data_IF_720795902956
#
_entry.id   IF_720795902956
#
_cell.length_a   1.000
_cell.length_b   1.000
_cell.length_c   1.000
_cell.angle_alpha   90.00
_cell.angle_beta   90.00
_cell.angle_gamma   90.00
#
_symmetry.space_group_name_H-M   'P 1'
#
loop_
_entity.id
_entity.type
_entity.pdbx_description
1 polymer ?
#
# COMPACT_ATOMS: atom_id res chain seq x y z
N UNK A 1 17.50 15.20 12.19
CA UNK A 1 16.66 13.54 11.68
C UNK A 1 15.47 13.19 12.80
N UNK A 2 15.65 13.23 13.89
CA UNK A 2 13.64 13.52 14.14
C UNK A 2 13.35 14.54 14.34
N UNK A 3 13.39 15.88 14.53
CA UNK A 3 12.94 17.24 14.15
C UNK A 3 12.92 17.42 12.77
N UNK A 4 12.93 16.40 11.43
CA UNK A 4 13.25 16.84 10.42
C UNK A 4 11.71 15.23 10.26
N UNK A 5 11.91 14.05 10.89
CA UNK A 5 10.69 13.47 10.43
C UNK A 5 9.60 14.17 11.21
N UNK A 6 9.47 15.01 12.56
CA UNK A 6 8.06 15.38 13.22
C UNK A 6 7.85 16.34 12.07
N UNK A 7 8.56 17.76 11.82
CA UNK A 7 8.34 18.56 10.74
C UNK A 7 7.80 17.44 9.53
N UNK A 8 8.18 17.01 8.78
CA UNK A 8 7.39 15.93 7.50
C UNK A 8 5.95 15.47 8.07
N UNK A 9 5.96 14.75 9.01
CA UNK A 9 4.92 14.36 9.49
C UNK A 9 3.86 15.29 10.06
N UNK A 10 4.04 16.60 10.83
CA UNK A 10 3.36 17.48 11.37
C UNK A 10 2.52 18.30 9.69
N UNK A 11 3.36 18.29 8.67
CA UNK A 11 3.47 18.92 7.59
C UNK A 11 2.38 17.99 6.67
N UNK A 12 2.24 17.09 6.38
CA UNK A 12 1.42 15.95 6.12
C UNK A 12 -0.13 15.52 6.93
N UNK A 13 0.32 16.02 8.19
CA UNK A 13 -1.02 15.83 9.27
C UNK A 13 -2.24 17.36 8.48
N UNK A 14 -1.54 18.25 8.19
CA UNK A 14 -1.88 18.98 8.17
C UNK A 14 -2.48 19.73 6.64
N UNK A 15 -1.54 19.09 5.67
CA UNK A 15 -2.29 18.71 4.49
C UNK A 15 -3.73 17.55 4.12
N UNK A 16 -3.17 16.53 5.16
CA UNK A 16 -4.27 15.78 5.12
C UNK A 16 -5.90 16.00 5.55
N UNK A 17 -5.75 17.00 6.62
CA UNK A 17 -7.05 17.46 7.35
C UNK A 17 -7.16 18.71 5.93
N UNK A 18 -6.50 19.70 5.47
CA UNK A 18 -6.95 20.63 4.19
C UNK A 18 -7.32 19.81 3.07
N UNK A 19 -6.75 18.22 2.86
CA UNK A 19 -7.37 17.54 1.56
C UNK A 19 -9.27 17.36 1.87
N UNK A 20 -8.98 17.13 3.05
CA UNK A 20 -10.49 16.63 3.79
C UNK A 20 -11.24 17.59 3.72
N UNK A 21 -11.59 18.58 3.76
CA UNK A 21 -12.22 20.01 3.79
C UNK A 21 -12.87 20.33 2.42
N UNK A 22 -12.12 19.60 1.05
CA UNK A 22 -12.53 20.33 0.03
C UNK A 22 -13.29 18.65 -0.61
N UNK A 23 -13.23 17.38 0.20
CA UNK A 23 -14.43 16.76 -0.34
C UNK A 23 -15.58 17.14 -0.49
N UNK A 24 -16.30 16.87 -1.81
CA UNK A 24 -17.85 16.90 -1.94
C UNK A 24 -18.45 15.76 -1.37
N UNK A 25 -18.08 14.83 -1.59
CA UNK A 25 -18.74 13.49 -1.53
C UNK A 25 -17.96 12.70 -0.07
N UNK A 26 -19.01 11.61 0.43
CA UNK A 26 -18.64 10.92 2.02
C UNK A 26 -17.67 9.78 1.32
N UNK A 27 -17.28 9.95 -0.15
CA UNK A 27 -16.13 8.60 -0.16
C UNK A 27 -14.92 9.60 -0.64
N UNK A 28 -13.77 9.30 0.17
CA UNK A 28 -12.34 9.22 -0.96
C UNK A 28 -12.66 9.53 -2.33
N UNK A 29 -11.98 10.72 -2.98
CA UNK A 29 -12.18 11.10 -4.63
C UNK A 29 -11.17 9.41 -5.41
N UNK A 30 -10.12 9.38 -4.12
CA UNK A 30 -9.14 8.00 -5.34
C UNK A 30 -10.54 6.83 -5.24
N UNK A 31 -10.61 6.79 -4.24
CA UNK A 31 -12.01 5.68 -4.08
C UNK A 31 -12.93 5.74 -4.97
N UNK A 32 -13.76 7.24 -4.94
CA UNK A 32 -14.61 7.18 -5.99
C UNK A 32 -14.51 6.51 -7.13
N UNK A 33 -13.19 7.74 -8.07
CA UNK A 33 -12.63 7.31 -9.30
C UNK A 33 -12.87 5.29 -9.56
N UNK A 34 -12.32 4.67 -8.54
CA UNK A 34 -12.28 3.24 -8.66
C UNK A 34 -13.70 2.58 -8.79
N UNK A 35 -14.20 3.01 -7.79
CA UNK A 35 -15.61 2.96 -7.70
C UNK A 35 -16.42 2.90 -9.31
N UNK A 36 -16.54 3.98 -9.59
CA UNK A 36 -16.72 4.64 -10.76
C UNK A 36 -16.78 3.53 -12.18
N UNK A 37 -15.04 3.36 -12.60
CA UNK A 37 -14.71 2.13 -13.07
C UNK A 37 -14.89 1.47 -12.64
N UNK A 38 -15.52 0.69 -11.75
CA UNK A 38 -16.08 -0.93 -11.43
C UNK A 38 -17.65 -0.43 -11.87
N UNK A 39 -18.57 0.42 -11.99
CA UNK A 39 -19.78 0.82 -11.96
C UNK A 39 -20.03 0.42 -13.74
N UNK A 40 -18.81 1.24 -14.43
CA UNK A 40 -19.22 1.00 -15.56
C UNK A 40 -18.51 -0.99 -16.67
N UNK A 41 -17.68 -1.43 -15.26
CA UNK A 41 -17.94 -2.49 -16.09
C UNK A 41 -18.47 -3.83 -15.48
N UNK A 42 -19.40 -3.15 -14.30
CA UNK A 42 -20.30 -3.89 -13.85
C UNK A 42 -21.67 -4.40 -14.74
N UNK A 43 -21.84 -3.75 -15.70
CA UNK A 43 -22.72 -4.32 -17.00
C UNK A 43 -22.03 -5.01 -18.25
N UNK A 44 -21.02 -5.49 -17.67
CA UNK A 44 -20.76 -6.65 -18.73
C UNK A 44 -21.34 -8.20 -17.97
N UNK A 45 -22.32 -7.82 -16.83
CA UNK A 45 -22.38 -9.15 -16.13
C UNK A 45 -23.76 -9.07 -16.01
N UNK A 46 -24.41 -10.16 -15.39
CA UNK A 46 -25.63 -10.64 -15.04
C UNK A 46 -25.48 -11.27 -13.62
N UNK A 47 -26.45 -10.65 -13.18
CA UNK A 47 -26.85 -11.63 -11.41
C UNK A 47 -28.03 -12.37 -11.17
N UNK A 48 -27.98 -13.12 -10.53
CA UNK A 48 -28.63 -14.46 -10.49
C UNK A 48 -29.17 -14.46 -8.88
N UNK A 49 -30.34 -14.38 -8.39
CA UNK A 49 -30.27 -14.29 -6.83
C UNK A 49 -30.62 -15.76 -6.55
N UNK A 50 -30.56 -16.19 -5.04
CA UNK A 50 -30.34 -17.82 -4.70
C UNK A 50 -31.53 -17.78 -3.92
N UNK A 51 -32.24 -16.76 -3.72
CA UNK A 51 -33.28 -16.09 -2.62
C UNK A 51 -32.62 -16.04 -1.34
N UNK A 52 -31.31 -15.96 -1.12
CA UNK A 52 -31.03 -15.43 0.42
C UNK A 52 -29.97 -14.43 0.32
N UNK A 53 -28.90 -14.56 0.47
CA UNK A 53 -27.72 -13.61 0.69
C UNK A 53 -26.66 -13.46 -0.50
N UNK A 54 -26.67 -14.87 -0.99
CA UNK A 54 -25.53 -14.83 -2.21
C UNK A 54 -26.29 -14.70 -3.55
N UNK A 55 -25.55 -14.26 -4.68
CA UNK A 55 -26.15 -14.31 -5.93
C UNK A 55 -24.71 -14.89 -6.54
N UNK A 56 -25.29 -15.37 -8.02
CA UNK A 56 -24.56 -16.57 -8.68
C UNK A 56 -24.38 -14.60 -9.88
N UNK A 57 -23.17 -14.43 -10.31
CA UNK A 57 -23.06 -13.41 -11.62
C UNK A 57 -22.08 -13.89 -12.28
N UNK A 58 -22.30 -14.04 -13.67
CA UNK A 58 -22.08 -14.35 -15.10
C UNK A 58 -21.63 -13.68 -16.05
N UNK A 59 -20.97 -13.53 -16.75
CA UNK A 59 -20.76 -12.45 -17.25
C UNK A 59 -21.63 -12.81 -19.32
N UNK A 60 -21.88 -11.53 -18.85
CA UNK A 60 -23.45 -11.77 -20.22
C UNK A 60 -22.61 -12.01 -21.83
N UNK A 61 -21.58 -12.29 -22.32
CA UNK A 61 -20.81 -12.45 -23.25
C UNK A 61 -20.48 -14.21 -23.55
N UNK A 62 -19.98 -14.96 -22.27
CA UNK A 62 -19.92 -16.36 -22.58
C UNK A 62 -20.56 -16.92 -21.74
N UNK A 63 -20.92 -16.56 -20.33
CA UNK A 63 -21.24 -17.75 -19.63
C UNK A 63 -20.24 -18.46 -18.64
N UNK A 64 -19.40 -18.77 -19.02
CA UNK A 64 -18.35 -19.61 -18.49
C UNK A 64 -17.46 -19.04 -17.09
N UNK A 65 -17.39 -17.11 -17.56
CA UNK A 65 -16.67 -16.87 -16.04
C UNK A 65 -17.75 -16.55 -15.40
N UNK A 66 -18.04 -17.31 -13.97
CA UNK A 66 -19.02 -16.96 -13.10
C UNK A 66 -18.25 -16.52 -11.52
N UNK A 67 -19.11 -16.08 -10.53
CA UNK A 67 -18.86 -14.94 -9.32
C UNK A 67 -20.04 -15.47 -8.87
N UNK A 68 -19.22 -16.13 -7.32
CA UNK A 68 -20.11 -16.01 -6.35
C UNK A 68 -19.87 -14.53 -5.39
N UNK A 69 -21.22 -14.06 -5.25
CA UNK A 69 -21.10 -12.81 -4.29
C UNK A 69 -22.13 -13.36 -3.67
N UNK A 70 -21.81 -12.70 -1.70
CA UNK A 70 -22.02 -12.72 -0.47
C UNK A 70 -22.14 -11.30 -0.32
N UNK A 71 -24.01 -10.45 -0.29
CA UNK A 71 -24.05 -9.66 0.08
C UNK A 71 -24.08 -9.09 1.35
N UNK A 72 -24.37 -10.30 2.28
CA UNK A 72 -24.50 -10.24 3.54
C UNK A 72 -22.57 -10.00 4.19
N UNK A 73 -21.79 -10.76 4.00
CA UNK A 73 -20.61 -11.01 4.57
C UNK A 73 -19.64 -9.67 3.67
N UNK A 74 -20.74 -9.17 2.64
CA UNK A 74 -19.63 -8.27 1.79
C UNK A 74 -18.63 -8.89 0.85
N UNK A 75 -18.62 -10.24 0.40
CA UNK A 75 -17.77 -10.30 -0.35
C UNK A 75 -17.60 -11.07 -1.72
N UNK A 76 -17.12 -11.35 -2.50
CA UNK A 76 -16.64 -11.95 -3.80
C UNK A 76 -16.15 -12.86 -4.16
N UNK A 77 -15.99 -13.84 -5.05
CA UNK A 77 -14.91 -14.64 -5.53
C UNK A 77 -13.72 -14.50 -5.88
N UNK A 78 -13.91 -13.30 -6.70
CA UNK A 78 -12.79 -12.84 -7.36
C UNK A 78 -11.65 -11.73 -6.39
N UNK A 79 -12.40 -11.95 -4.92
CA UNK A 79 -11.72 -11.58 -3.65
C UNK A 79 -11.27 -9.75 -3.92
N UNK A 80 -11.54 -9.32 -5.33
CA UNK A 80 -11.38 -7.61 -4.78
C UNK A 80 -11.81 -6.98 -3.70
N UNK A 81 -13.35 -7.38 -3.40
CA UNK A 81 -14.38 -6.47 -2.42
C UNK A 81 -13.70 -7.10 -1.31
N UNK A 82 -13.18 -8.33 -0.90
CA UNK A 82 -13.03 -8.84 0.64
C UNK A 82 -11.58 -8.16 0.64
N UNK A 83 -10.41 -8.04 -0.18
CA UNK A 83 -9.17 -7.30 0.07
C UNK A 83 -9.21 -5.83 0.28
N UNK A 84 -9.91 -5.38 -0.71
CA UNK A 84 -9.83 -3.79 -0.92
C UNK A 84 -11.14 -3.00 0.21
N UNK A 85 -12.13 -3.44 0.39
CA UNK A 85 -13.41 -3.33 1.29
C UNK A 85 -14.43 -2.15 0.18
N UNK A 86 -13.70 -2.19 -1.04
CA UNK A 86 -14.71 -1.28 -2.65
C UNK A 86 -15.20 -2.59 -3.18
N UNK A 87 -16.61 -2.56 -3.69
CA UNK A 87 -17.25 -3.12 -4.71
C UNK A 87 -16.44 -3.19 -5.90
N UNK A 88 -16.26 -4.68 -5.97
CA UNK A 88 -15.91 -4.85 -7.56
C UNK A 88 -17.35 -5.14 -8.51
N UNK A 89 -16.61 -5.14 -9.78
CA UNK A 89 -17.67 -4.89 -10.47
C UNK A 89 -18.65 -6.00 -10.49
N UNK A 90 -18.55 -7.42 -10.21
CA UNK A 90 -19.92 -8.13 -9.77
C UNK A 90 -20.78 -8.00 -8.91
N UNK A 91 -19.88 -7.20 -7.64
CA UNK A 91 -20.90 -6.90 -6.63
C UNK A 91 -21.56 -5.51 -6.64
N UNK A 92 -21.20 -4.82 -7.69
CA UNK A 92 -22.07 -3.66 -8.18
C UNK A 92 -23.01 -3.71 -9.07
N UNK A 93 -23.00 -5.32 -9.76
CA UNK A 93 -23.81 -5.67 -10.47
C UNK A 93 -25.21 -6.32 -10.09
N UNK A 94 -24.82 -6.85 -8.29
CA UNK A 94 -25.51 -7.99 -7.58
C UNK A 94 -26.01 -6.41 -6.59
N UNK A 95 -25.80 -5.24 -6.39
CA UNK A 95 -26.17 -4.40 -5.79
C UNK A 95 -27.20 -3.68 -6.22
N UNK A 96 -26.91 -3.35 -8.06
CA UNK A 96 -27.58 -2.42 -8.31
C UNK A 96 -29.12 -3.69 -9.24
N UNK A 97 -29.32 -5.15 -9.10
CA UNK A 97 -30.07 -5.97 -9.06
C UNK A 97 -30.90 -5.78 -7.58
N UNK A 98 -30.52 -5.33 -6.73
CA UNK A 98 -30.92 -4.84 -5.28
C UNK A 98 -31.62 -3.34 -5.10
N UNK A 99 -31.70 -2.61 -6.38
CA UNK A 99 -32.32 -0.79 -6.55
C UNK A 99 -31.43 -0.74 -5.42
N UNK A 100 -29.89 -0.86 -4.89
CA UNK A 100 -29.48 -0.02 -4.21
C UNK A 100 -28.14 0.80 -4.37
N UNK A 101 -27.53 1.34 -3.62
CA UNK A 101 -26.46 2.68 -3.96
C UNK A 101 -25.17 1.78 -4.18
N UNK A 102 -23.76 1.60 -4.50
CA UNK A 102 -22.87 1.36 -4.18
C UNK A 102 -22.01 2.06 -2.90
N UNK A 103 -22.10 2.97 -3.40
CA UNK A 103 -21.20 3.82 -2.48
C UNK A 103 -21.57 3.36 -0.87
N UNK A 104 -22.80 2.68 -0.76
CA UNK A 104 -22.91 2.51 0.77
C UNK A 104 -22.51 1.24 1.22
N UNK A 105 -21.68 0.10 0.20
CA UNK A 105 -21.09 -0.65 0.42
C UNK A 105 -19.30 -0.90 0.45
N UNK A 106 -19.03 0.98 0.49
CA UNK A 106 -17.73 0.91 0.49
C UNK A 106 -17.11 0.71 2.03
N UNK A 107 -16.48 0.48 2.45
CA UNK A 107 -15.62 0.39 3.39
C UNK A 107 -16.10 1.40 4.58
N UNK A 108 -16.34 1.71 5.49
CA UNK A 108 -16.29 2.71 6.22
C UNK A 108 -15.20 3.53 6.88
N UNK A 109 -13.87 3.09 6.46
CA UNK A 109 -12.47 3.40 6.37
C UNK A 109 -12.17 4.35 5.18
N UNK A 110 -12.97 4.55 4.17
CA UNK A 110 -13.27 5.25 3.47
C UNK A 110 -13.81 7.04 3.25
N UNK A 111 -14.43 6.50 4.41
CA UNK A 111 -15.50 7.65 4.25
C UNK A 111 -15.00 8.85 4.90
N UNK A 112 -15.07 9.94 4.39
CA UNK A 112 -14.58 11.72 4.84
C UNK A 112 -14.93 11.58 6.58
N UNK A 113 -15.81 11.15 7.01
CA UNK A 113 -15.64 11.21 8.50
C UNK A 113 -14.74 10.55 9.03
N UNK A 114 -14.62 8.85 8.78
CA UNK A 114 -13.72 8.20 9.49
C UNK A 114 -12.02 9.12 9.14
N UNK A 115 -11.96 9.48 7.78
CA UNK A 115 -11.00 10.11 7.21
C UNK A 115 -10.82 11.41 8.51
N UNK A 116 -11.53 12.12 8.58
CA UNK A 116 -11.39 13.24 9.43
C UNK A 116 -10.98 13.50 10.73
N UNK A 117 -11.69 11.96 11.42
CA UNK A 117 -11.44 11.59 12.83
C UNK A 117 -10.01 11.21 12.78
N UNK A 118 -9.28 10.51 11.57
CA UNK A 118 -8.10 10.21 11.71
C UNK A 118 -6.65 10.96 11.48
N UNK A 119 -7.62 12.34 10.70
CA UNK A 119 -6.33 13.73 10.92
C UNK A 119 -6.89 14.28 11.98
N UNK A 120 -7.65 14.31 12.95
CA UNK A 120 -8.26 15.14 13.91
C UNK A 120 -7.04 15.62 14.40
N UNK A 121 -6.17 15.29 15.04
CA UNK A 121 -4.84 15.53 15.93
C UNK A 121 -3.88 15.83 15.13
N UNK A 122 -3.34 17.09 15.78
CA UNK A 122 -1.87 17.96 15.02
C UNK A 122 -0.98 17.70 16.21
N UNK A 123 -0.04 17.69 15.62
CA UNK A 123 1.35 17.65 16.95
C UNK A 123 1.73 19.01 16.60
N UNK A 124 1.86 18.86 18.34
CA UNK A 124 2.32 20.49 18.66
C UNK A 124 3.51 20.79 18.35
N UNK A 125 4.02 21.98 18.31
CA UNK A 125 5.03 22.69 18.11
C UNK A 125 6.21 22.24 19.04
N UNK A 126 7.35 21.68 18.91
CA UNK A 126 8.24 21.93 19.61
C UNK A 126 9.31 23.02 19.55
N UNK A 127 9.29 24.10 20.70
CA UNK A 127 10.30 24.56 20.98
C UNK A 127 11.93 24.46 20.02
N UNK A 128 12.57 25.47 19.88
CA UNK A 128 14.13 25.04 19.60
C UNK A 128 14.86 24.64 20.58
N UNK A 129 16.42 23.42 20.60
CA UNK A 129 16.59 23.11 21.51
C UNK A 129 17.38 24.07 22.67
N UNK A 130 17.68 25.18 21.96
CA UNK A 130 17.97 26.57 23.10
C UNK A 130 17.25 26.48 23.98
N UNK A 131 16.08 26.13 23.85
CA UNK A 131 14.81 26.71 25.40
C UNK A 131 14.21 25.71 25.74
N UNK A 132 14.92 24.37 25.49
CA UNK A 132 14.82 22.97 26.40
C UNK A 132 14.98 23.29 27.65
N UNK A 133 14.00 23.01 28.44
CA UNK A 133 14.70 22.47 30.08
C UNK A 133 15.67 21.78 30.29
N UNK A 134 16.65 22.06 30.96
CA UNK A 134 18.07 21.06 31.88
C UNK A 134 17.24 20.15 32.47
N UNK A 135 17.52 18.67 32.49
CA UNK A 135 16.93 17.58 33.24
C UNK A 135 18.07 16.93 34.02
N UNK A 136 17.38 16.81 35.04
CA UNK A 136 18.62 16.65 36.34
C UNK A 136 18.52 14.43 35.76
N UNK A 137 18.07 14.05 34.59
CA UNK A 137 18.49 12.86 34.14
C UNK A 137 19.85 12.48 33.90
N UNK A 138 20.38 10.89 34.07
CA UNK A 138 21.35 10.52 33.71
C UNK A 138 21.77 10.80 32.00
N UNK A 139 22.91 11.53 32.05
CA UNK A 139 23.55 12.04 30.70
C UNK A 139 23.97 11.57 29.70
N UNK A 140 23.17 11.02 28.77
CA UNK A 140 23.43 9.77 27.47
C UNK A 140 24.84 9.73 27.24
N UNK A 141 25.84 8.74 27.30
CA UNK A 141 26.94 9.13 26.59
C UNK A 141 27.22 8.45 25.69
N UNK A 142 27.57 8.67 24.44
CA UNK A 142 27.62 7.90 23.14
C UNK A 142 27.91 6.80 23.40
N UNK A 143 27.62 5.94 22.28
CA UNK A 143 27.82 4.44 22.16
C UNK A 143 29.19 4.59 22.30
N UNK A 144 29.52 3.49 23.07
CA UNK A 144 31.59 3.53 23.31
C UNK A 144 31.42 2.61 21.04
N UNK A 145 32.27 3.67 20.70
CA UNK A 145 32.80 3.05 18.98
C UNK A 145 33.01 2.03 19.29
N UNK A 146 32.39 0.60 18.76
CA UNK A 146 32.86 -0.20 18.45
C UNK A 146 33.77 -0.19 16.75
N UNK A 147 34.88 -0.44 16.55
CA UNK A 147 35.03 -1.16 14.89
C UNK A 147 34.73 -2.20 14.52
N UNK A 148 33.58 -2.03 13.82
CA UNK A 148 32.50 -2.73 13.13
C UNK A 148 33.79 -4.16 12.34
N UNK A 149 33.96 -5.41 12.18
CA UNK A 149 34.21 -6.10 11.02
C UNK A 149 34.39 -5.66 9.94
N UNK A 150 35.23 -4.96 9.33
CA UNK A 150 35.59 -4.74 7.72
C UNK A 150 35.10 -6.03 7.04
N UNK A 151 34.22 -5.15 5.92
CA UNK A 151 33.89 -6.29 4.78
C UNK A 151 35.23 -7.29 4.66
N UNK A 152 33.97 -8.84 4.57
CA UNK A 152 34.90 -10.09 4.84
C UNK A 152 35.75 -9.97 3.31
N UNK A 153 37.14 -10.40 3.21
CA UNK A 153 38.25 -10.24 1.82
C UNK A 153 36.90 -11.28 1.08
N UNK A 154 36.42 -10.55 0.08
CA UNK A 154 35.90 -11.48 -1.05
C UNK A 154 37.16 -12.67 -1.43
N UNK A 155 38.21 -12.47 -1.34
CA UNK A 155 38.71 -13.77 -1.76
C UNK A 155 39.95 -14.08 -0.60
N UNK A 156 39.79 -15.33 -0.17
CA UNK A 156 40.86 -16.27 0.42
C UNK A 156 42.19 -15.94 0.56
N UNK A 157 42.51 -16.07 1.71
CA UNK A 157 44.40 -15.40 1.97
C UNK A 157 44.36 -16.54 1.91
N UNK A 158 46.01 -16.61 0.60
CA UNK A 158 46.48 -17.89 -0.01
C UNK A 158 47.88 -18.52 1.27
N UNK A 159 47.63 -19.57 1.57
CA UNK A 159 48.95 -19.70 2.29
C UNK A 159 50.34 -19.97 1.88
N UNK A 160 51.14 -19.94 2.29
CA UNK A 160 52.55 -19.81 1.74
C UNK A 160 52.81 -20.64 0.47
N UNK A 161 52.34 -21.76 0.83
CA UNK A 161 52.94 -23.17 -0.15
C UNK A 161 51.55 -23.58 -1.16
N UNK A 162 50.49 -22.37 -1.55
CA UNK A 162 49.52 -22.28 -2.60
C UNK A 162 49.67 -22.34 -3.61
N UNK A 163 50.30 -22.84 -4.94
CA UNK A 163 50.61 -22.04 -6.28
C UNK A 163 49.81 -21.23 -6.72
N UNK A 164 50.42 -20.12 -7.31
CA UNK A 164 49.91 -19.02 -8.18
C UNK A 164 49.54 -19.34 -9.52
N UNK A 165 47.99 -19.34 -9.59
CA UNK A 165 47.62 -19.26 -10.93
C UNK A 165 48.29 -18.74 -11.69
N UNK A 166 48.91 -19.31 -12.84
CA UNK A 166 50.16 -18.70 -14.08
C UNK A 166 48.72 -17.67 -14.78
N UNK A 167 48.95 -16.80 -14.89
CA UNK A 167 48.06 -16.01 -15.95
C UNK A 167 48.22 -16.76 -17.38
N UNK A 168 47.67 -17.66 -18.49
CA UNK A 168 47.75 -17.86 -19.37
C UNK A 168 47.72 -16.43 -20.04
N UNK A 169 48.57 -16.06 -20.92
CA UNK A 169 48.79 -14.93 -22.17
C UNK A 169 48.57 -15.68 -23.36
N UNK A 170 47.71 -15.84 -23.91
CA UNK A 170 46.65 -15.86 -25.15
C UNK A 170 48.37 -15.98 -25.99
N UNK A 171 48.87 -16.74 -26.76
CA UNK A 171 49.86 -16.13 -27.56
C UNK A 171 48.85 -15.91 -29.20
N UNK A 172 49.72 -14.61 -29.42
CA UNK A 172 48.51 -14.20 -31.40
C UNK A 172 49.69 -15.43 -31.88
N UNK A 173 49.03 -15.68 -32.91
CA UNK A 173 49.33 -16.52 -34.16
C UNK A 173 49.92 -15.24 -34.93
N UNK A 174 51.16 -15.33 -35.65
CA UNK A 174 51.19 -14.43 -36.56
C UNK A 174 51.35 -15.71 -37.78
N UNK A 175 50.49 -15.94 -39.08
CA UNK A 175 51.07 -16.00 -40.34
C UNK A 175 50.20 -15.45 -41.24
N UNK A 176 51.37 -15.36 -42.07
CA UNK A 176 50.95 -14.29 -43.58
C UNK A 176 50.94 -15.26 -44.60
N UNK A 177 50.54 -14.87 -45.48
CA UNK A 177 50.92 -14.93 -46.99
C UNK A 177 50.38 -13.95 -47.74
#
# INVERSE_FOLDING_TARGET
MLEDIRRKVMKRLVKKKQESTKWHCDVSPRVLSKLEKNKEKSFDWMAEWNGHNEYEVSSVYNGVDKHKVDMKARTCSCREWNLTGIPCPHSICTIYHRSKTPEDFVAHWYHKETYIKAYKHIMGVVPGKNLWPETDGIRIEPPMFKKMPGRPKKNRRKDKDEPRRLRTTNCQGKEGS
#
